data_IF_891421066632
#
_entry.id   IF_891421066632
#
_cell.length_a   1.000
_cell.length_b   1.000
_cell.length_c   1.000
_cell.angle_alpha   90.00
_cell.angle_beta   90.00
_cell.angle_gamma   90.00
#
_symmetry.space_group_name_H-M   'P 1'
#
loop_
_entity.id
_entity.type
_entity.pdbx_description
1 polymer ?
#
# COMPACT_ATOMS: atom_id res chain seq x y z
N UNK A 1 -8.36 9.64 0.82
CA UNK A 1 -6.76 10.00 0.37
C UNK A 1 -5.92 9.45 -0.67
N UNK A 2 -5.15 10.22 -1.02
CA UNK A 2 -4.78 10.07 -2.55
C UNK A 2 -3.63 8.84 -2.76
N UNK A 3 -3.68 8.24 -1.85
CA UNK A 3 -2.52 6.96 -1.60
C UNK A 3 -2.20 6.70 -0.38
N UNK A 4 -1.20 5.96 -0.55
CA UNK A 4 -0.17 5.14 0.67
C UNK A 4 1.08 6.27 0.60
N UNK A 5 0.68 6.93 2.27
CA UNK A 5 2.31 7.77 2.31
C UNK A 5 3.24 6.91 2.76
N UNK A 6 4.29 6.87 2.49
CA UNK A 6 5.46 5.93 2.78
C UNK A 6 6.46 6.49 3.22
N UNK A 7 6.82 6.85 4.74
CA UNK A 7 7.83 7.11 5.32
C UNK A 7 9.17 6.21 5.41
N UNK A 8 10.32 6.50 5.06
CA UNK A 8 11.25 5.46 4.93
C UNK A 8 12.63 6.75 5.65
N UNK A 9 13.07 5.53 6.93
CA UNK A 9 14.16 6.28 7.69
C UNK A 9 15.48 5.96 6.63
N UNK A 10 16.07 6.85 6.07
CA UNK A 10 17.45 6.45 5.55
C UNK A 10 18.78 7.28 6.35
N UNK A 11 18.96 6.85 7.36
CA UNK A 11 20.16 7.18 8.49
C UNK A 11 19.27 8.43 9.62
N UNK A 12 19.76 9.37 9.35
CA UNK A 12 19.00 10.42 10.32
C UNK A 12 18.18 11.19 9.68
N UNK A 13 17.99 10.75 7.71
CA UNK A 13 16.91 11.61 7.66
C UNK A 13 15.81 10.49 6.56
N UNK A 14 14.57 11.51 6.97
CA UNK A 14 13.01 10.99 6.42
C UNK A 14 13.40 10.87 4.87
N UNK A 15 12.89 9.84 4.33
CA UNK A 15 12.49 9.88 2.90
C UNK A 15 10.77 9.72 2.80
N UNK A 16 10.07 10.34 2.12
CA UNK A 16 9.00 10.55 2.16
C UNK A 16 8.29 10.35 0.91
N UNK A 17 7.33 9.67 0.26
CA UNK A 17 6.96 9.03 -0.69
C UNK A 17 5.49 9.21 -0.85
N UNK A 18 4.56 9.21 -2.23
CA UNK A 18 3.07 8.68 -2.25
C UNK A 18 3.05 7.79 -3.26
N UNK A 19 3.01 6.51 -2.92
CA UNK A 19 2.10 5.54 -3.64
C UNK A 19 0.79 5.79 -4.04
N UNK A 20 0.21 6.20 -4.86
CA UNK A 20 -1.20 6.72 -5.32
C UNK A 20 -1.85 5.16 -5.62
N UNK A 21 -3.29 5.16 -5.28
CA UNK A 21 -3.87 4.09 -6.06
C UNK A 21 -4.32 3.77 -7.39
N UNK A 22 -3.66 4.60 -8.13
CA UNK A 22 -3.62 4.68 -9.63
C UNK A 22 -3.03 3.58 -9.82
N UNK A 23 -1.61 3.60 -9.04
CA UNK A 23 -0.11 3.23 -9.48
C UNK A 23 0.13 1.66 -9.21
N UNK A 24 -0.93 1.38 -7.97
CA UNK A 24 -1.36 -0.08 -8.22
C UNK A 24 -2.10 -0.82 -9.09
N UNK A 25 -1.32 -1.98 -9.02
CA UNK A 25 -1.78 -2.54 -10.24
C UNK A 25 -1.85 -4.45 -9.60
N UNK A 26 -1.70 -4.40 -8.50
CA UNK A 26 -2.25 -6.06 -7.98
C UNK A 26 -2.72 -5.73 -6.42
N UNK A 27 -3.63 -6.28 -6.24
CA UNK A 27 -3.23 -6.51 -4.72
C UNK A 27 -3.72 -7.91 -4.02
N UNK A 28 -3.18 -8.62 -2.72
CA UNK A 28 -3.64 -9.79 -2.06
C UNK A 28 -3.69 -9.90 -0.77
N UNK A 29 -5.14 -10.30 -0.71
CA UNK A 29 -5.14 -10.23 0.87
C UNK A 29 -4.60 -11.81 1.33
N UNK A 30 -3.82 -11.72 2.61
CA UNK A 30 -3.08 -12.76 3.45
C UNK A 30 -3.38 -12.59 4.66
N UNK A 31 -3.63 -13.85 5.38
CA UNK A 31 -4.40 -13.98 6.90
C UNK A 31 -3.88 -12.79 7.51
N UNK A 32 -2.52 -12.44 7.88
CA UNK A 32 -1.63 -11.75 8.32
C UNK A 32 -1.11 -10.71 7.50
N UNK A 33 -1.09 -10.27 6.49
CA UNK A 33 -0.41 -9.31 5.68
C UNK A 33 -1.37 -8.72 4.16
N UNK A 34 -1.36 -7.77 3.62
CA UNK A 34 -1.84 -7.48 2.31
C UNK A 34 -0.49 -7.15 1.56
N UNK A 35 -0.46 -7.32 0.68
CA UNK A 35 0.98 -8.12 -0.75
C UNK A 35 0.11 -6.43 -1.58
N UNK A 36 0.91 -5.73 -2.24
CA UNK A 36 0.50 -4.56 -3.34
C UNK A 36 1.66 -4.69 -4.25
N UNK A 37 1.58 -4.57 -5.47
CA UNK A 37 2.44 -4.50 -6.28
C UNK A 37 1.70 -2.84 -6.99
N UNK A 38 2.73 -2.29 -7.17
CA UNK A 38 2.51 -0.82 -7.54
C UNK A 38 3.76 -0.78 -9.06
N UNK A 39 3.44 0.15 -9.93
CA UNK A 39 4.28 0.77 -11.12
C UNK A 39 4.20 1.98 -10.90
N UNK A 40 5.09 2.87 -10.81
CA UNK A 40 5.30 4.21 -11.18
C UNK A 40 6.39 4.60 -12.04
N UNK A 41 7.02 5.45 -12.66
CA UNK A 41 7.57 6.19 -14.06
C UNK A 41 8.67 5.32 -13.50
N UNK A 42 9.04 4.35 -14.42
CA UNK A 42 10.38 3.84 -14.56
C UNK A 42 10.82 2.83 -13.71
N UNK A 43 9.82 2.50 -12.32
CA UNK A 43 10.05 1.63 -10.90
C UNK A 43 8.55 0.61 -11.15
N UNK A 44 8.93 -0.35 -11.06
CA UNK A 44 8.21 -1.60 -10.26
C UNK A 44 8.69 -1.83 -8.95
N UNK A 45 7.44 -2.10 -7.79
CA UNK A 45 7.81 -2.30 -6.86
C UNK A 45 6.51 -2.99 -6.16
N UNK A 46 7.26 -3.59 -4.63
CA UNK A 46 5.85 -4.09 -3.88
C UNK A 46 6.12 -3.94 -2.35
N UNK A 47 5.28 -3.55 -1.39
CA UNK A 47 5.02 -3.43 -0.03
C UNK A 47 4.34 -4.76 0.53
N UNK A 48 4.35 -5.28 1.73
CA UNK A 48 3.64 -6.27 2.12
C UNK A 48 3.48 -5.49 3.63
N UNK A 49 2.43 -5.06 3.59
CA UNK A 49 1.80 -4.08 4.62
C UNK A 49 0.97 -5.00 5.51
N UNK A 50 1.82 -5.07 7.43
CA UNK A 50 0.98 -6.21 8.09
C UNK A 50 0.06 -5.88 8.69
N UNK A 51 -1.02 -6.48 8.54
CA UNK A 51 -2.55 -6.07 9.31
C UNK A 51 -2.48 -5.63 10.63
N UNK A 52 -1.46 -6.08 10.99
CA UNK A 52 -0.89 -5.64 13.38
C UNK A 52 -1.05 -4.28 13.37
N UNK A 53 -0.80 -3.27 11.81
CA UNK A 53 -0.74 -2.07 12.04
C UNK A 53 -2.64 -1.54 12.27
N UNK A 54 -3.46 -1.89 11.74
CA UNK A 54 -4.96 -1.74 12.10
C UNK A 54 -5.23 -0.90 13.18
N UNK A 55 -4.49 -1.90 14.46
CA UNK A 55 -4.73 -0.93 15.53
C UNK A 55 -3.47 0.19 15.69
N UNK A 56 -3.35 0.74 15.13
CA UNK A 56 -2.01 1.63 14.99
C UNK A 56 -2.24 2.92 14.29
N UNK A 57 -3.78 3.78 14.00
CA UNK A 57 -4.05 4.52 12.81
C UNK A 57 -3.94 4.06 11.40
N UNK A 58 -3.83 2.85 11.44
CA UNK A 58 -3.35 2.62 9.74
C UNK A 58 -4.59 1.44 9.36
N UNK A 59 -5.62 2.04 8.89
CA UNK A 59 -7.09 1.08 9.06
C UNK A 59 -7.22 0.61 7.43
N UNK A 60 -7.31 -0.94 7.64
CA UNK A 60 -7.10 -1.62 6.33
C UNK A 60 -8.69 -1.60 5.76
N UNK A 61 -9.49 -1.01 6.00
CA UNK A 61 -10.65 -1.17 5.94
C UNK A 61 -10.75 -0.24 4.68
N UNK A 62 -9.80 0.97 5.24
CA UNK A 62 -10.10 2.59 4.48
C UNK A 62 -9.24 1.76 3.22
N UNK A 63 -8.00 1.65 3.32
CA UNK A 63 -7.02 0.76 2.24
C UNK A 63 -8.03 -0.34 1.28
N UNK A 64 -8.56 -1.52 2.17
CA UNK A 64 -9.17 -2.27 1.13
C UNK A 64 -10.42 -1.38 0.25
N UNK A 65 -11.19 -0.90 0.88
CA UNK A 65 -11.98 0.30 0.10
C UNK A 65 -11.26 1.06 -1.14
N UNK A 66 -10.29 1.75 -1.23
CA UNK A 66 -9.54 2.13 -1.94
C UNK A 66 -9.29 1.28 -3.19
N UNK A 67 -8.32 0.56 -2.88
CA UNK A 67 -7.92 -0.94 -3.35
C UNK A 67 -9.02 -1.40 -4.69
N UNK A 68 -10.28 -1.56 -4.11
CA UNK A 68 -11.36 -2.24 -4.69
C UNK A 68 -12.06 -1.19 -5.78
N UNK A 69 -11.98 0.08 -5.40
CA UNK A 69 -12.46 1.40 -6.28
C UNK A 69 -11.67 1.87 -7.31
N UNK A 70 -10.14 1.55 -7.21
CA UNK A 70 -8.84 2.01 -8.18
C UNK A 70 -8.96 0.15 -8.73
N UNK A 71 -8.63 -0.62 -8.33
CA UNK A 71 -7.83 -1.58 -8.75
C UNK A 71 -8.62 -2.72 -9.41
N UNK A 72 -9.80 -3.12 -8.67
CA UNK A 72 -10.93 -3.86 -8.46
C UNK A 72 -10.45 -5.11 -7.36
N UNK A 73 -11.47 -6.07 -7.25
CA UNK A 73 -11.12 -7.25 -5.73
C UNK A 73 -10.03 -7.71 -5.83
N UNK A 74 -9.67 -8.27 -4.86
CA UNK A 74 -8.00 -8.91 -4.40
C UNK A 74 -8.00 -9.74 -5.49
N UNK A 75 -6.69 -10.24 -5.54
CA UNK A 75 -6.13 -11.51 -6.39
C UNK A 75 -5.94 -12.40 -5.18
N UNK A 76 -5.89 -13.68 -5.32
CA UNK A 76 -5.61 -14.97 -4.89
C UNK A 76 -4.38 -15.76 -5.17
#
# INVERSE_FOLDING_TARGET
PQGLVMIQLMGAQEGRGIIGWKEITEWQEHPGFLFLTYKVIGQQGAHILPKRMDSQNFSFETIRKHLNESVGPAQF
#
